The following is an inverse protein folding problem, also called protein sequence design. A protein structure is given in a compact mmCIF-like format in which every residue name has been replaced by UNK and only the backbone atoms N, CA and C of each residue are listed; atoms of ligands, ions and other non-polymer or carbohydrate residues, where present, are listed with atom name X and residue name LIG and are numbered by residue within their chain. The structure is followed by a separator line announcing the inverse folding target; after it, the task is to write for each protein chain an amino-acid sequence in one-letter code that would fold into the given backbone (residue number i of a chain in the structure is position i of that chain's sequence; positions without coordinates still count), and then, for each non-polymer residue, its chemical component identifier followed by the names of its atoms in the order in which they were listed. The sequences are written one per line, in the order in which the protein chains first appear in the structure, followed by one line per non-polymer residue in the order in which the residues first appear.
data_IF_357509673458
#
_entry.id   IF_357509673458
#
_cell.length_a   1.000
_cell.length_b   1.000
_cell.length_c   1.000
_cell.angle_alpha   90.00
_cell.angle_beta   90.00
_cell.angle_gamma   90.00
#
_symmetry.space_group_name_H-M   'P 1'
#
loop_
_entity.id
_entity.type
_entity.pdbx_description
1 polymer ?
#
# COMPACT_ATOMS: atom_id res chain seq x y z
N UNK A 1 -11.07 5.78 7.62
CA UNK A 1 -10.66 5.56 6.39
C UNK A 1 -10.32 4.18 6.26
N UNK A 2 -10.89 3.21 5.31
CA UNK A 2 -10.27 2.27 5.37
C UNK A 2 -10.20 1.42 3.72
N UNK A 3 -9.01 1.70 2.69
CA UNK A 3 -9.05 1.36 1.19
C UNK A 3 -8.88 -0.15 1.37
N UNK A 4 -9.50 -0.98 0.55
CA UNK A 4 -8.64 -2.66 0.63
C UNK A 4 -8.69 -3.07 -0.65
N UNK A 5 -8.05 -4.16 -0.74
CA UNK A 5 -7.91 -4.53 -2.00
C UNK A 5 -7.45 -5.84 -2.10
N UNK A 6 -7.62 -6.95 -3.44
CA UNK A 6 -6.76 -8.35 -3.12
C UNK A 6 -6.78 -8.52 -4.88
N UNK A 7 -5.81 -9.40 -5.21
CA UNK A 7 -5.32 -10.20 -6.10
C UNK A 7 -5.23 -11.48 -6.09
N UNK A 8 -5.82 -12.61 -6.92
CA UNK A 8 -5.71 -14.08 -6.57
C UNK A 8 -5.21 -14.89 -8.07
N UNK A 9 -5.18 -13.93 -9.24
CA UNK A 9 -4.54 -14.30 -10.31
C UNK A 9 -3.33 -14.21 -10.52
N UNK A 10 -2.93 -14.82 -11.92
CA UNK A 10 -1.33 -14.14 -11.89
C UNK A 10 -1.46 -12.93 -12.78
N UNK A 11 -0.89 -12.28 -12.30
CA UNK A 11 -0.18 -10.70 -12.65
C UNK A 11 1.02 -10.70 -13.21
N UNK A 12 1.13 -9.78 -14.39
CA UNK A 12 2.49 -9.65 -15.13
C UNK A 12 2.83 -7.31 -14.14
N UNK A 13 3.56 -7.50 -13.96
CA UNK A 13 3.78 -5.94 -13.98
C UNK A 13 4.27 -5.61 -15.07
N UNK A 14 3.57 -4.36 -14.64
CA UNK A 14 3.50 -3.30 -15.96
C UNK A 14 3.87 -2.21 -15.63
N UNK A 15 4.43 -0.86 -16.47
CA UNK A 15 4.12 0.11 -15.76
C UNK A 15 3.26 1.31 -16.61
N UNK A 16 1.85 0.45 -17.18
CA UNK A 16 1.22 1.46 -16.93
C UNK A 16 0.10 2.59 -16.26
N UNK A 17 -0.45 3.05 -16.70
CA UNK A 17 -1.25 3.96 -15.90
C UNK A 17 -2.15 3.33 -15.29
N UNK A 18 -2.56 3.71 -13.94
CA UNK A 18 -3.11 2.65 -12.99
C UNK A 18 -4.62 2.69 -12.80
N UNK A 19 -5.09 1.79 -12.79
CA UNK A 19 -6.99 1.89 -12.76
C UNK A 19 -7.57 2.45 -11.97
N UNK A 20 -8.52 2.96 -11.60
CA UNK A 20 -9.25 3.60 -10.80
C UNK A 20 -9.34 1.79 -9.71
N UNK A 21 -9.55 1.94 -8.58
CA UNK A 21 -9.92 0.57 -7.41
C UNK A 21 -11.05 0.32 -7.61
N UNK A 22 -12.39 1.43 -7.93
CA UNK A 22 -13.63 0.48 -8.27
C UNK A 22 -13.68 0.19 -9.51
N UNK A 23 -12.83 0.55 -10.59
CA UNK A 23 -13.12 -0.04 -11.89
C UNK A 23 -12.94 -1.77 -11.41
N UNK A 24 -14.16 -2.30 -12.60
CA UNK A 24 -13.92 -3.92 -12.90
C UNK A 24 -12.44 -4.42 -12.87
N UNK A 25 -11.87 -3.72 -13.96
CA UNK A 25 -10.28 -3.94 -13.92
C UNK A 25 -9.66 -3.61 -12.72
N UNK A 26 -9.86 -3.72 -11.77
CA UNK A 26 -9.08 -3.06 -10.91
C UNK A 26 -8.50 -4.59 -10.02
N UNK A 27 -9.31 -6.05 -10.32
CA UNK A 27 -8.85 -6.66 -9.82
C UNK A 27 -7.78 -7.42 -10.40
N UNK A 28 -7.85 -6.99 -12.03
CA UNK A 28 -6.75 -8.34 -12.71
C UNK A 28 -5.01 -6.84 -13.27
N UNK A 29 -5.65 -5.98 -12.87
CA UNK A 29 -4.41 -4.80 -13.66
C UNK A 29 -3.31 -5.18 -12.64
N UNK A 30 -1.91 -4.86 -13.01
CA UNK A 30 -0.67 -4.50 -12.48
C UNK A 30 -0.62 -3.23 -11.44
N UNK A 31 -1.72 -2.18 -11.81
CA UNK A 31 -1.58 -0.85 -10.92
C UNK A 31 -3.10 -0.30 -10.69
N UNK A 32 -3.19 0.15 -9.50
CA UNK A 32 -4.25 0.53 -9.21
C UNK A 32 -4.31 1.58 -8.06
N UNK A 33 -4.93 2.90 -8.66
CA UNK A 33 -5.23 3.44 -7.79
C UNK A 33 -6.26 3.72 -7.04
N UNK A 34 -5.95 4.17 -5.84
CA UNK A 34 -6.80 4.14 -4.34
C UNK A 34 -7.19 5.91 -4.46
N UNK A 35 -8.60 6.39 -4.58
CA UNK A 35 -8.76 7.62 -4.63
C UNK A 35 -9.59 8.20 -3.26
N UNK A 36 -9.40 8.89 -2.42
CA UNK A 36 -10.46 9.22 -1.56
C UNK A 36 -10.53 10.33 -1.24
N UNK A 37 -11.75 10.45 -1.20
CA UNK A 37 -12.39 12.39 -1.00
C UNK A 37 -12.47 11.85 -0.16
N UNK A 38 -11.58 13.72 0.88
CA UNK A 38 -11.75 14.17 2.13
C UNK A 38 -12.95 14.63 2.61
N UNK A 39 -13.76 14.45 3.73
CA UNK A 39 -14.58 15.23 4.05
C UNK A 39 -14.13 16.69 4.68
N UNK A 40 -14.23 17.38 4.24
CA UNK A 40 -13.35 18.42 4.76
C UNK A 40 -13.84 19.15 6.00
N UNK A 41 -15.23 18.22 6.64
CA UNK A 41 -16.19 19.06 7.77
C UNK A 41 -15.86 18.10 9.09
N UNK A 42 -14.79 17.20 8.49
CA UNK A 42 -14.12 16.11 9.51
C UNK A 42 -12.45 16.19 10.19
N UNK A 43 -11.84 17.23 9.15
CA UNK A 43 -11.04 17.73 9.28
C UNK A 43 -10.41 18.87 9.60
N UNK A 44 -9.46 19.20 10.11
CA UNK A 44 -8.66 20.85 10.66
C UNK A 44 -8.27 21.36 9.37
N UNK A 45 -8.94 22.67 9.38
CA UNK A 45 -8.79 23.51 7.83
C UNK A 45 -7.77 23.95 7.52
N UNK A 46 -6.51 23.91 8.20
CA UNK A 46 -5.19 23.46 7.95
C UNK A 46 -4.44 22.47 7.40
N UNK A 47 -5.12 21.20 7.74
CA UNK A 47 -4.34 19.66 7.46
C UNK A 47 -4.38 20.05 5.88
N UNK A 48 -3.13 19.86 5.52
CA UNK A 48 -2.11 19.27 4.35
C UNK A 48 -1.73 18.17 3.96
N UNK A 49 -2.02 17.49 4.82
CA UNK A 49 -1.72 16.19 4.70
C UNK A 49 -2.52 15.02 5.54
N UNK A 50 -2.63 13.23 5.44
CA UNK A 50 -3.42 12.69 5.80
C UNK A 50 -2.10 11.67 6.50
N UNK A 51 -2.03 11.35 7.25
CA UNK A 51 -1.42 10.10 8.07
C UNK A 51 -2.11 9.10 8.06
N UNK A 52 -1.38 8.04 6.92
CA UNK A 52 -2.19 6.78 6.54
C UNK A 52 -1.02 5.67 7.51
N UNK A 53 -2.03 4.70 7.56
CA UNK A 53 -1.18 3.28 8.02
C UNK A 53 -1.26 2.48 6.83
N UNK A 54 -0.33 1.96 6.08
CA UNK A 54 -0.58 1.16 4.95
C UNK A 54 -0.20 -0.40 5.51
N UNK A 55 -0.37 -1.48 5.21
CA UNK A 55 -0.46 -2.87 5.61
C UNK A 55 -0.97 -3.16 3.94
N UNK A 56 0.13 -4.81 3.94
CA UNK A 56 0.50 -5.57 2.89
C UNK A 56 0.37 -6.93 3.25
N UNK A 57 -0.16 -7.71 2.46
CA UNK A 57 0.47 -9.23 3.05
C UNK A 57 0.16 -10.15 1.46
N UNK A 58 1.06 -11.01 1.65
CA UNK A 58 1.13 -11.86 0.47
C UNK A 58 0.64 -13.22 0.64
N UNK A 59 0.13 -14.16 0.06
CA UNK A 59 0.39 -15.51 0.47
C UNK A 59 0.64 -16.32 -1.25
N UNK A 60 1.22 -17.27 -0.92
CA UNK A 60 1.94 -17.69 -2.38
C UNK A 60 1.89 -19.36 -2.15
N UNK A 61 0.68 -19.80 -2.54
CA UNK A 61 0.39 -21.18 -2.47
C UNK A 61 1.55 -22.36 -3.61
N UNK A 62 2.34 -23.30 -2.61
CA UNK A 62 3.35 -24.11 -3.40
C UNK A 62 2.88 -24.77 -4.87
N UNK A 63 3.47 -24.80 -5.39
CA UNK A 63 3.60 -25.29 -6.48
C UNK A 63 4.76 -26.21 -6.37
N UNK A 64 4.37 -27.66 -6.73
CA UNK A 64 6.21 -28.15 -6.44
C UNK A 64 6.62 -28.20 -8.32
N UNK A 65 5.98 -28.22 -8.84
CA UNK A 65 6.05 -28.04 -10.63
C UNK A 65 6.90 -26.42 -10.66
N UNK A 66 7.01 -25.87 -10.13
CA UNK A 66 7.31 -24.37 -10.59
C UNK A 66 8.53 -23.99 -9.88
N UNK A 67 10.10 -25.02 -8.75
CA UNK A 67 10.85 -25.16 -8.54
C UNK A 67 11.04 -23.84 -8.04
N UNK A 68 10.79 -23.28 -7.04
CA UNK A 68 10.34 -22.26 -6.54
C UNK A 68 9.99 -20.90 -7.02
N UNK A 69 9.69 -20.82 -7.95
CA UNK A 69 9.62 -19.51 -8.97
C UNK A 69 8.17 -18.94 -8.87
N UNK A 70 7.58 -19.52 -7.99
CA UNK A 70 6.45 -18.70 -7.26
C UNK A 70 6.70 -17.49 -6.22
N UNK A 71 6.20 -16.51 -6.67
CA UNK A 71 6.95 -14.88 -5.99
C UNK A 71 5.25 -14.03 -6.19
N UNK A 72 4.95 -12.87 -4.87
CA UNK A 72 4.35 -11.98 -5.41
C UNK A 72 5.30 -11.07 -4.61
N UNK A 73 4.85 -9.80 -5.48
CA UNK A 73 5.04 -8.17 -5.08
C UNK A 73 4.38 -7.57 -4.81
N UNK A 74 4.52 -6.49 -4.16
CA UNK A 74 3.73 -5.63 -3.50
C UNK A 74 4.23 -3.90 -3.21
N UNK A 75 3.71 -3.23 -3.77
CA UNK A 75 4.40 -1.69 -3.46
C UNK A 75 3.58 -1.09 -3.83
N UNK A 76 3.36 0.27 -2.41
CA UNK A 76 2.78 1.45 -2.79
C UNK A 76 3.69 3.20 -3.07
N UNK A 77 2.94 3.61 -3.81
CA UNK A 77 3.56 5.51 -4.16
C UNK A 77 2.51 6.23 -4.09
N UNK A 78 2.66 7.48 -3.43
CA UNK A 78 1.74 8.68 -4.39
C UNK A 78 2.29 8.74 -5.80
N UNK A 79 1.15 9.71 -6.23
CA UNK A 79 1.65 10.18 -7.97
C UNK A 79 2.77 10.66 -7.76
N UNK A 80 3.23 10.56 -8.65
CA UNK A 80 4.49 11.30 -9.30
C UNK A 80 6.12 11.09 -7.95
N UNK A 81 5.65 9.81 -6.96
CA UNK A 81 7.56 9.53 -6.30
C UNK A 81 7.36 8.07 -6.67
N UNK A 82 8.20 8.22 -6.61
CA UNK A 82 8.99 6.02 -6.29
C UNK A 82 9.11 5.86 -4.98
N UNK A 83 8.07 4.77 -5.25
CA UNK A 83 7.82 3.83 -3.81
C UNK A 83 8.28 3.80 -2.90
N UNK A 84 7.37 3.94 -1.44
CA UNK A 84 8.02 4.04 -0.38
C UNK A 84 7.32 2.71 0.40
N UNK A 85 6.75 1.72 -0.05
CA UNK A 85 6.40 0.40 0.95
C UNK A 85 6.78 -1.00 -0.41
N UNK A 86 8.38 -1.66 -0.18
CA UNK A 86 8.05 -2.93 -1.13
C UNK A 86 7.97 -3.73 -0.38
N UNK A 87 7.03 -4.98 -0.14
CA UNK A 87 7.02 -6.32 -0.07
C UNK A 87 6.73 -7.31 -0.50
N UNK A 88 7.93 -8.05 -0.61
CA UNK A 88 8.22 -8.85 -1.41
C UNK A 88 8.31 -10.78 -0.93
N UNK A 89 7.30 -11.55 -1.63
CA UNK A 89 7.43 -12.99 -1.14
C UNK A 89 7.70 -14.01 -1.92
N UNK A 90 8.88 -15.08 -1.53
CA UNK A 90 9.29 -16.01 -2.27
C UNK A 90 9.11 -17.37 -1.20
N UNK A 91 8.10 -18.36 -2.14
CA UNK A 91 8.28 -19.33 -1.42
C UNK A 91 9.46 -19.81 -0.56
N UNK A 92 9.46 -20.56 0.93
CA UNK A 92 10.14 -20.75 1.80
C UNK A 92 10.05 -21.24 3.23
N UNK A 93 11.07 -22.05 3.38
CA UNK A 93 11.20 -23.18 4.62
C UNK A 93 11.38 -24.70 4.23
N UNK A 94 11.29 -25.80 5.38
CA UNK A 94 11.19 -27.35 5.23
C UNK A 94 10.90 -27.84 4.20
N UNK A 95 9.56 -26.91 4.37
CA UNK A 95 8.25 -27.10 3.41
C UNK A 95 7.99 -25.94 2.62
N UNK A 96 8.65 -25.20 2.22
CA UNK A 96 8.32 -23.89 1.75
C UNK A 96 6.97 -22.75 2.10
N UNK A 97 6.56 -23.18 3.54
CA UNK A 97 5.19 -22.87 3.85
C UNK A 97 5.09 -21.52 4.68
N UNK A 98 6.25 -20.96 4.95
CA UNK A 98 6.83 -19.96 5.73
C UNK A 98 6.28 -18.54 5.51
N UNK A 99 5.89 -17.98 6.26
CA UNK A 99 5.55 -16.78 5.95
C UNK A 99 6.72 -15.70 6.02
N UNK A 100 7.45 -15.73 5.03
CA UNK A 100 8.74 -14.73 5.02
C UNK A 100 9.06 -13.50 5.65
N UNK A 101 7.93 -12.52 5.42
CA UNK A 101 7.69 -11.34 5.49
C UNK A 101 6.12 -10.62 5.75
N UNK A 102 5.71 -10.34 7.09
CA UNK A 102 4.57 -9.33 7.62
C UNK A 102 5.35 -7.99 7.41
N UNK A 103 4.51 -7.19 6.76
CA UNK A 103 4.62 -5.67 6.48
C UNK A 103 3.68 -5.50 7.74
N UNK A 104 4.00 -5.37 9.06
CA UNK A 104 2.83 -5.31 10.11
C UNK A 104 2.44 -3.74 9.81
N UNK A 105 2.95 -3.25 9.41
CA UNK A 105 2.33 -1.26 9.06
C UNK A 105 3.66 -0.34 8.43
N UNK A 106 2.98 0.72 7.77
CA UNK A 106 4.10 1.59 7.62
C UNK A 106 3.57 2.65 7.23
N UNK A 107 3.60 4.08 8.26
CA UNK A 107 3.02 5.23 8.28
C UNK A 107 3.19 5.80 7.34
N UNK A 108 2.51 6.89 6.83
CA UNK A 108 3.19 7.57 5.49
C UNK A 108 1.88 8.57 5.48
N UNK A 109 2.66 10.39 5.28
CA UNK A 109 1.72 11.11 5.33
C UNK A 109 2.25 11.18 3.74
N UNK A 110 0.64 11.19 3.15
CA UNK A 110 -0.14 11.71 1.72
C UNK A 110 -0.46 12.85 1.85
N UNK A 111 -0.42 13.86 0.32
CA UNK A 111 -0.93 15.16 0.75
C UNK A 111 -2.63 15.17 0.37
N UNK A 112 -2.91 16.29 0.90
CA UNK A 112 -4.27 16.41 0.49
C UNK A 112 -4.24 17.20 -0.67
N UNK A 113 -5.06 16.62 -2.13
CA UNK A 113 -4.73 17.58 -3.39
C UNK A 113 -6.12 18.08 -3.57
N UNK A 114 -6.74 19.23 -3.70
CA UNK A 114 -8.41 19.21 -4.59
C UNK A 114 -9.24 18.19 -3.75
N UNK A 115 -8.81 18.47 -2.08
CA UNK A 115 -9.59 17.40 -1.18
C UNK A 115 -9.82 16.08 -1.64
N UNK A 116 -8.67 15.49 -1.87
CA UNK A 116 -8.53 14.57 -2.12
C UNK A 116 -7.30 13.41 -1.96
N UNK A 117 -7.00 12.68 -1.65
CA UNK A 117 -6.09 11.98 -1.02
C UNK A 117 -5.60 10.77 -2.40
N UNK A 118 -4.64 10.55 -2.94
CA UNK A 118 -4.15 8.96 -4.00
C UNK A 118 -3.25 8.38 -3.31
N UNK A 119 -3.52 7.14 -3.56
CA UNK A 119 -2.15 5.94 -3.07
C UNK A 119 -2.55 5.12 -4.49
N UNK A 120 -1.60 4.80 -5.09
CA UNK A 120 -1.32 3.81 -6.63
C UNK A 120 -0.54 2.34 -5.63
N UNK A 121 -0.83 1.09 -6.13
CA UNK A 121 -0.28 0.20 -5.55
C UNK A 121 -0.18 -0.62 -6.52
N UNK A 122 0.78 -0.79 -6.56
CA UNK A 122 1.63 -2.15 -7.91
C UNK A 122 1.39 -3.24 -7.49
N UNK A 123 1.27 -4.31 -8.00
CA UNK A 123 1.51 -5.49 -7.86
C UNK A 123 1.94 -6.67 -8.68
N UNK A 124 2.61 -7.70 -8.12
CA UNK A 124 2.85 -9.05 -9.16
C UNK A 124 2.93 -10.07 -8.82
N UNK A 125 2.13 -11.13 -9.78
CA UNK A 125 1.54 -12.52 -9.21
C UNK A 125 1.88 -13.11 -10.20
N UNK A 126 3.34 -14.08 -9.80
CA UNK A 126 3.93 -15.30 -10.80
C UNK A 126 3.22 -16.40 -10.40
N UNK A 127 2.40 -17.17 -10.86
CA UNK A 127 1.63 -18.42 -10.84
C UNK A 127 0.58 -18.03 -10.06
N UNK A 128 0.44 -19.06 -8.86
CA UNK A 128 -0.50 -18.92 -8.04
C UNK A 128 -0.16 -18.31 -6.54
N UNK A 129 -1.21 -16.90 -6.39
CA UNK A 129 -0.66 -15.99 -5.21
C UNK A 129 -1.52 -15.75 -5.06
N UNK A 130 -2.14 -14.70 -3.38
CA UNK A 130 -2.72 -14.03 -3.15
C UNK A 130 -2.27 -12.90 -2.81
N UNK A 131 -2.34 -11.55 -3.12
CA UNK A 131 -2.09 -10.21 -2.38
C UNK A 131 -3.14 -9.50 -2.03
N UNK A 132 -2.83 -9.29 -0.27
CA UNK A 132 -4.01 -8.24 0.42
C UNK A 132 -3.23 -6.58 0.88
N UNK A 133 -3.91 -5.77 0.37
CA UNK A 133 -3.76 -4.30 0.88
C UNK A 133 -4.60 -3.81 1.94
N UNK A 134 -4.31 -3.15 2.63
CA UNK A 134 -5.14 -2.19 3.11
C UNK A 134 -4.12 -0.64 3.82
N UNK A 135 -5.43 0.14 3.48
CA UNK A 135 -5.25 1.60 4.32
C UNK A 135 -5.49 1.92 5.32
N UNK A 136 -5.50 2.29 6.64
CA UNK A 136 -5.65 2.98 7.36
C UNK A 136 -5.82 4.37 7.31
N UNK A 137 -6.63 5.61 7.94
CA UNK A 137 -6.28 6.63 7.93
C UNK A 137 -6.55 6.55 9.53
N UNK A 138 -5.16 7.21 10.29
CA UNK A 138 -4.88 7.21 11.86
C UNK A 138 -4.69 8.78 11.97
N UNK A 139 -4.75 9.96 11.42
CA UNK A 139 -4.39 11.19 11.82
C UNK A 139 -4.27 12.17 10.45
N UNK A 140 -3.71 13.20 10.65
CA UNK A 140 -3.39 14.54 10.26
C UNK A 140 -2.58 15.48 10.63
N UNK A 141 -1.54 16.15 8.79
CA UNK A 141 -0.61 17.04 9.95
C UNK A 141 -1.39 18.74 9.12
N UNK A 142 -1.63 19.19 10.55
CA UNK A 142 -2.32 20.37 10.58
C UNK A 142 -0.82 21.27 10.18
N UNK A 143 -1.05 22.23 9.48
CA UNK A 143 0.25 23.19 9.30
C UNK A 143 0.49 23.52 10.14
N UNK A 144 0.02 23.86 11.32
CA UNK A 144 0.63 24.38 12.50
C UNK A 144 1.75 24.02 13.18
N UNK A 145 2.59 22.62 12.66
CA UNK A 145 3.30 22.11 13.13
C UNK A 145 4.45 22.27 12.21
N UNK A 146 5.65 22.95 12.06
CA UNK A 146 6.60 22.88 11.13
C UNK A 146 7.45 21.71 11.34
N UNK A 147 8.11 21.39 10.71
CA UNK A 147 8.74 20.04 10.14
C UNK A 147 9.87 19.67 11.86
N UNK A 148 9.79 21.02 12.39
CA UNK A 148 10.95 20.74 13.99
C UNK A 148 9.83 20.38 14.82
N UNK A 149 8.45 20.96 14.77
CA UNK A 149 8.04 20.62 15.88
C UNK A 149 7.52 18.98 16.00
N UNK A 150 7.45 17.80 14.70
CA UNK A 150 7.08 17.01 14.30
C UNK A 150 7.94 16.02 15.15
N UNK A 151 9.10 16.73 15.08
CA UNK A 151 10.77 15.84 15.73
C UNK A 151 10.66 16.16 16.92
N UNK A 152 10.87 17.23 17.81
CA UNK A 152 10.20 17.58 18.67
C UNK A 152 9.18 16.75 19.41
N UNK A 153 8.10 16.42 18.99
CA UNK A 153 7.07 16.04 19.39
C UNK A 153 7.30 14.23 19.53
N UNK A 154 7.66 13.98 18.93
CA UNK A 154 8.36 12.46 18.82
C UNK A 154 9.48 12.19 19.46
N UNK A 155 10.12 12.85 19.91
CA UNK A 155 11.49 12.62 21.01
C UNK A 155 11.00 13.19 22.35
N UNK A 156 9.85 13.65 22.66
CA UNK A 156 9.20 13.90 23.62
C UNK A 156 8.48 13.20 24.29
N UNK A 157 8.24 11.86 23.31
CA UNK A 157 7.64 10.36 24.09
C UNK A 157 8.96 9.43 24.62
N UNK A 158 9.83 9.41 24.56
CA UNK A 158 10.64 9.04 25.59
C UNK A 158 11.50 9.35 26.17
#
# INVERSE_FOLDING_TARGET
MIMTGSAGEPIAYDELEPVLSNSPAAESASQVRYVYKVDSSKIPSTATHVLVLVKMKAYIPIDAASGGMNYAQIFARTPGNNHFIHCEAWGGGIDWQEERRRVTFSSVYLPIVDGQVTVDVGREIRRRGTVEFAIYLEGYLDGGYDAVDALAAFFQRF
#
